data_IF_642431892251
#
_entry.id   IF_642431892251
#
_cell.length_a   1.000
_cell.length_b   1.000
_cell.length_c   1.000
_cell.angle_alpha   90.00
_cell.angle_beta   90.00
_cell.angle_gamma   90.00
#
_symmetry.space_group_name_H-M   'P 1'
#
loop_
_entity.id
_entity.type
_entity.pdbx_description
1 polymer ?
#
# COMPACT_ATOMS: atom_id res chain seq x y z
N UNK A 1 33.31 27.88 -17.82
CA UNK A 1 32.30 28.20 -16.49
C UNK A 1 30.74 27.42 -17.00
N UNK A 2 30.06 26.46 -16.17
CA UNK A 2 28.76 25.72 -16.40
C UNK A 2 27.88 26.31 -16.29
N UNK A 3 26.56 26.37 -16.62
CA UNK A 3 25.19 26.71 -16.46
C UNK A 3 24.88 25.94 -15.30
N UNK A 4 24.41 26.08 -14.53
CA UNK A 4 23.44 25.69 -13.13
C UNK A 4 22.12 24.66 -14.39
N UNK A 5 22.35 22.92 -13.60
CA UNK A 5 21.23 22.44 -14.58
C UNK A 5 19.98 22.69 -14.91
N UNK A 6 19.21 23.29 -14.48
CA UNK A 6 18.16 24.68 -14.33
C UNK A 6 17.98 25.09 -15.51
N UNK A 7 19.48 25.51 -15.89
CA UNK A 7 19.47 26.77 -16.52
C UNK A 7 19.88 26.46 -17.98
N UNK A 8 20.07 24.77 -18.15
CA UNK A 8 20.32 24.45 -19.65
C UNK A 8 18.87 23.89 -20.30
N UNK A 9 18.47 24.37 -21.38
CA UNK A 9 17.34 24.28 -22.11
C UNK A 9 17.02 22.74 -22.61
N UNK A 10 15.85 21.85 -22.15
CA UNK A 10 15.47 21.26 -22.63
C UNK A 10 15.40 20.67 -24.49
N UNK A 11 15.15 21.82 -25.08
CA UNK A 11 15.47 21.36 -26.27
C UNK A 11 16.17 22.85 -27.18
N UNK A 12 17.04 22.58 -27.99
CA UNK A 12 17.41 23.17 -28.79
C UNK A 12 17.31 23.39 -30.52
N UNK A 13 16.43 23.80 -30.71
CA UNK A 13 16.45 24.36 -31.73
C UNK A 13 16.99 24.79 -32.95
N UNK A 14 17.02 24.49 -34.14
CA UNK A 14 18.10 24.88 -34.80
C UNK A 14 17.40 25.65 -36.29
N UNK A 15 17.31 27.29 -35.94
CA UNK A 15 16.70 28.06 -37.06
C UNK A 15 17.82 28.25 -37.69
N UNK A 16 17.32 28.75 -39.42
CA UNK A 16 18.48 29.22 -40.24
C UNK A 16 18.21 30.57 -40.15
N UNK A 17 17.22 31.56 -39.64
CA UNK A 17 16.92 32.55 -39.96
C UNK A 17 16.09 32.91 -38.51
N UNK A 18 16.49 33.73 -37.39
CA UNK A 18 15.07 33.98 -36.49
C UNK A 18 13.90 35.12 -37.14
N UNK A 19 12.52 34.20 -36.74
CA UNK A 19 11.69 35.03 -37.18
C UNK A 19 11.11 36.45 -36.56
N UNK A 20 11.26 37.36 -37.26
CA UNK A 20 11.14 38.36 -36.59
C UNK A 20 9.22 39.04 -36.94
N UNK A 21 8.83 39.76 -36.55
CA UNK A 21 7.65 40.90 -36.43
C UNK A 21 7.89 41.77 -37.48
N UNK A 22 6.63 42.38 -37.55
CA UNK A 22 6.58 43.85 -38.55
C UNK A 22 7.32 44.53 -38.31
N UNK A 23 7.92 44.55 -36.57
CA UNK A 23 8.42 45.78 -35.88
C UNK A 23 9.90 45.57 -35.88
N UNK A 24 10.37 44.33 -36.30
CA UNK A 24 12.12 44.14 -36.34
C UNK A 24 12.46 43.51 -34.77
N UNK A 25 11.12 42.83 -34.31
CA UNK A 25 11.05 41.80 -32.31
C UNK A 25 10.87 40.40 -33.06
N UNK A 26 11.59 39.81 -32.11
CA UNK A 26 11.91 38.16 -31.96
C UNK A 26 10.07 38.18 -31.92
N UNK A 27 9.77 37.36 -33.10
CA UNK A 27 8.22 36.93 -33.56
C UNK A 27 8.21 35.34 -32.24
N UNK A 28 8.04 34.78 -31.30
CA UNK A 28 7.61 34.10 -30.45
C UNK A 28 6.54 33.13 -30.80
N UNK A 29 5.71 33.35 -31.70
CA UNK A 29 4.35 32.89 -32.05
C UNK A 29 4.89 31.72 -33.31
N UNK A 30 5.67 32.23 -34.17
CA UNK A 30 6.29 31.94 -35.43
C UNK A 30 7.24 31.05 -35.30
N UNK A 31 8.03 30.70 -33.65
CA UNK A 31 8.90 29.60 -34.00
C UNK A 31 8.03 28.28 -33.67
N UNK A 32 9.34 27.08 -34.47
CA UNK A 32 8.67 25.94 -35.15
C UNK A 32 8.25 25.25 -33.31
N UNK A 33 7.46 24.46 -33.23
CA UNK A 33 7.60 23.67 -32.33
C UNK A 33 8.89 22.33 -32.18
N UNK A 34 9.41 22.04 -31.21
CA UNK A 34 10.25 21.00 -31.15
C UNK A 34 9.49 19.77 -31.79
N UNK A 35 10.27 19.16 -32.49
CA UNK A 35 9.15 17.72 -33.34
C UNK A 35 9.58 17.16 -32.12
N UNK A 36 8.12 16.12 -31.83
CA UNK A 36 8.46 15.33 -30.62
C UNK A 36 8.82 14.20 -30.74
N UNK A 37 10.37 13.90 -30.66
CA UNK A 37 10.85 12.97 -29.95
C UNK A 37 12.03 13.06 -29.25
N UNK A 38 11.67 13.00 -27.78
CA UNK A 38 12.76 13.41 -27.01
C UNK A 38 14.35 12.72 -27.17
N UNK A 39 14.68 13.28 -27.89
CA UNK A 39 16.17 12.76 -28.26
C UNK A 39 17.00 13.57 -27.06
N UNK A 40 17.45 12.24 -25.94
CA UNK A 40 18.15 12.84 -24.77
C UNK A 40 19.80 12.60 -25.33
N UNK A 41 19.67 11.99 -26.41
CA UNK A 41 20.91 11.28 -26.91
C UNK A 41 21.42 9.93 -26.16
N UNK A 42 20.91 9.64 -25.47
CA UNK A 42 20.91 8.53 -24.56
C UNK A 42 20.64 7.38 -25.87
N UNK A 43 20.81 6.17 -25.79
CA UNK A 43 20.87 4.79 -26.27
C UNK A 43 19.52 4.10 -25.64
N UNK A 44 18.58 4.26 -26.23
CA UNK A 44 17.12 3.73 -25.70
C UNK A 44 17.56 2.02 -25.12
N UNK A 45 17.24 1.80 -23.99
CA UNK A 45 16.93 0.53 -23.47
C UNK A 45 15.27 0.14 -22.77
N UNK A 46 15.09 -0.36 -23.16
CA UNK A 46 14.00 -1.31 -22.78
C UNK A 46 13.63 -1.48 -21.29
N UNK A 47 12.91 -1.24 -20.59
CA UNK A 47 12.64 -2.02 -19.38
C UNK A 47 12.73 -3.75 -18.74
N UNK A 48 13.59 -4.01 -18.29
CA UNK A 48 14.15 -5.20 -17.47
C UNK A 48 13.77 -6.38 -16.83
N UNK A 49 13.01 -5.08 -16.33
CA UNK A 49 12.24 -5.87 -14.73
C UNK A 49 10.87 -5.23 -14.42
N UNK A 50 10.12 -5.74 -13.58
CA UNK A 50 8.59 -5.11 -12.97
C UNK A 50 8.57 -3.45 -12.66
N UNK A 51 9.62 -3.29 -11.73
CA UNK A 51 9.40 -2.58 -11.10
C UNK A 51 9.99 -1.22 -12.25
N UNK A 52 11.37 -1.43 -13.12
CA UNK A 52 10.91 -0.24 -14.48
C UNK A 52 9.81 -0.30 -15.43
N UNK A 53 9.41 -1.05 -15.09
CA UNK A 53 8.28 -1.39 -16.39
C UNK A 53 6.80 -0.11 -15.68
N UNK A 54 6.49 -0.79 -14.64
CA UNK A 54 5.67 0.41 -13.50
C UNK A 54 6.36 1.71 -13.54
N UNK A 55 7.31 1.73 -13.30
CA UNK A 55 7.85 3.23 -13.84
C UNK A 55 7.80 4.23 -15.08
N UNK A 56 8.16 3.29 -16.06
CA UNK A 56 7.97 3.76 -17.38
C UNK A 56 6.45 3.86 -17.59
N UNK A 57 5.52 3.48 -17.33
CA UNK A 57 4.00 3.31 -17.82
C UNK A 57 3.48 4.27 -16.82
N UNK A 58 4.25 5.09 -15.80
CA UNK A 58 3.83 5.79 -14.62
C UNK A 58 4.35 7.40 -15.32
N UNK A 59 5.24 7.16 -15.70
CA UNK A 59 6.04 8.80 -16.35
C UNK A 59 5.44 8.59 -17.88
N UNK A 60 4.94 7.64 -18.80
CA UNK A 60 4.75 7.90 -19.96
C UNK A 60 2.73 8.70 -19.80
N UNK A 61 2.15 7.99 -18.40
CA UNK A 61 1.25 8.71 -17.95
C UNK A 61 1.22 10.44 -17.69
N UNK A 62 2.22 10.39 -16.62
CA UNK A 62 2.46 12.05 -16.43
C UNK A 62 2.76 13.00 -17.80
N UNK A 63 3.72 12.30 -17.93
CA UNK A 63 4.82 13.22 -18.99
C UNK A 63 4.25 13.06 -20.14
N UNK A 64 3.23 12.62 -20.42
CA UNK A 64 2.69 12.37 -21.82
C UNK A 64 3.30 11.88 -22.91
N UNK A 65 4.83 11.70 -22.52
CA UNK A 65 5.92 11.33 -24.01
C UNK A 65 5.36 9.36 -23.41
N UNK A 66 5.66 8.84 -25.15
CA UNK A 66 5.39 7.54 -24.97
C UNK A 66 6.72 6.80 -25.46
N UNK A 67 7.90 6.64 -26.02
CA UNK A 67 9.13 6.91 -26.22
C UNK A 67 10.23 7.56 -24.91
N UNK A 68 10.23 7.17 -23.67
CA UNK A 68 11.20 6.92 -22.90
C UNK A 68 12.04 6.11 -23.14
N UNK A 69 13.42 6.26 -22.68
CA UNK A 69 14.23 5.16 -22.53
C UNK A 69 14.37 4.82 -20.93
N UNK A 70 14.66 3.72 -20.57
CA UNK A 70 14.70 3.86 -18.66
C UNK A 70 15.86 4.81 -18.31
N UNK A 71 16.77 5.14 -18.52
CA UNK A 71 17.78 5.59 -18.74
C UNK A 71 18.12 7.09 -18.60
N UNK A 72 16.58 7.26 -19.45
CA UNK A 72 16.67 8.60 -19.57
C UNK A 72 16.10 9.91 -18.28
N UNK A 73 17.00 10.59 -18.59
CA UNK A 73 16.50 11.97 -17.30
C UNK A 73 15.49 12.31 -17.26
N UNK A 74 14.29 12.28 -16.00
CA UNK A 74 13.18 13.10 -15.81
C UNK A 74 12.99 14.54 -16.47
N UNK A 75 13.76 15.21 -16.32
CA UNK A 75 14.36 16.80 -16.04
C UNK A 75 14.15 17.17 -18.08
N UNK A 76 15.28 16.20 -18.75
CA UNK A 76 15.27 16.13 -19.88
C UNK A 76 14.41 15.76 -20.99
N UNK A 77 13.54 14.82 -20.69
CA UNK A 77 12.32 14.60 -21.05
C UNK A 77 10.82 15.22 -20.98
N UNK A 78 10.81 16.67 -20.18
CA UNK A 78 10.22 17.17 -19.96
C UNK A 78 9.29 17.67 -18.33
N UNK A 79 10.04 16.88 -17.76
CA UNK A 79 9.52 16.92 -16.03
C UNK A 79 9.65 18.35 -15.62
N UNK A 80 9.14 18.22 -14.50
CA UNK A 80 9.98 19.57 -13.94
C UNK A 80 8.72 19.28 -12.51
N UNK A 81 9.04 20.40 -11.48
CA UNK A 81 8.73 20.07 -10.32
C UNK A 81 6.94 19.93 -9.56
N UNK A 82 6.37 20.38 -10.61
CA UNK A 82 5.07 19.82 -9.87
C UNK A 82 4.68 18.70 -10.86
N UNK A 83 4.78 18.07 -11.84
CA UNK A 83 4.98 16.80 -12.68
C UNK A 83 5.65 15.56 -11.75
N UNK A 84 7.13 16.26 -11.12
CA UNK A 84 7.65 15.24 -9.96
C UNK A 84 7.05 14.87 -9.20
N UNK A 85 6.24 16.29 -8.43
CA UNK A 85 5.43 16.09 -7.22
C UNK A 85 4.06 14.82 -7.59
N UNK A 86 3.50 15.18 -8.65
CA UNK A 86 2.74 14.19 -9.20
C UNK A 86 3.13 12.52 -9.27
N UNK A 87 4.19 12.59 -9.83
CA UNK A 87 4.96 11.02 -9.52
C UNK A 87 5.29 10.84 -8.24
N UNK A 88 5.57 11.42 -7.09
CA UNK A 88 5.71 11.18 -6.16
C UNK A 88 4.42 10.61 -5.18
N UNK A 89 3.43 11.75 -5.52
CA UNK A 89 1.85 10.65 -5.39
C UNK A 89 1.64 9.80 -5.89
N UNK A 90 1.94 9.31 -6.94
CA UNK A 90 1.38 7.79 -7.46
C UNK A 90 2.37 6.92 -6.96
N UNK A 91 4.09 7.05 -6.37
CA UNK A 91 4.76 6.29 -6.31
C UNK A 91 4.60 6.30 -4.74
N UNK A 92 3.98 7.20 -3.92
CA UNK A 92 3.73 6.46 -2.16
C UNK A 92 2.21 5.69 -2.30
N UNK A 93 1.44 5.94 -3.32
CA UNK A 93 0.38 4.57 -3.51
C UNK A 93 1.18 3.13 -4.06
N UNK A 94 2.21 3.35 -4.86
CA UNK A 94 2.85 2.12 -5.03
C UNK A 94 3.65 1.79 -3.99
N UNK A 95 4.24 2.38 -2.98
CA UNK A 95 5.75 2.04 -2.81
C UNK A 95 5.46 2.88 -1.31
N UNK A 96 4.45 2.58 -0.65
CA UNK A 96 4.22 4.03 0.52
C UNK A 96 5.06 3.43 1.70
N UNK A 97 5.61 5.80 1.88
CA UNK A 97 6.65 5.88 2.52
C UNK A 97 7.85 5.63 2.09
N UNK A 98 7.88 4.74 1.10
CA UNK A 98 9.63 4.16 0.62
C UNK A 98 10.35 5.72 -0.45
N UNK A 99 9.62 6.23 -1.15
CA UNK A 99 10.08 7.18 -1.97
C UNK A 99 9.68 8.52 -1.80
N UNK A 100 10.37 9.47 -1.46
CA UNK A 100 10.61 10.66 -1.16
C UNK A 100 10.51 11.60 -2.39
N UNK A 101 10.09 12.88 -2.14
CA UNK A 101 10.50 13.78 -3.31
C UNK A 101 11.82 13.99 -3.30
N UNK A 102 12.64 14.07 -2.66
CA UNK A 102 14.02 14.71 -2.67
C UNK A 102 15.02 13.13 -2.98
N UNK A 103 14.21 12.25 -3.10
CA UNK A 103 14.81 10.58 -3.40
C UNK A 103 14.77 10.95 -5.42
N UNK A 104 13.66 11.57 -6.00
CA UNK A 104 13.09 11.53 -7.18
C UNK A 104 13.68 12.83 -7.90
N UNK A 105 14.40 13.61 -7.07
CA UNK A 105 15.88 14.30 -7.62
C UNK A 105 17.02 13.68 -7.53
N UNK A 106 17.63 12.61 -6.50
CA UNK A 106 18.83 12.19 -6.50
C UNK A 106 18.84 11.15 -7.70
N UNK A 107 18.02 10.47 -8.10
CA UNK A 107 17.38 9.27 -8.79
C UNK A 107 16.62 9.51 -10.13
N UNK A 108 16.76 10.57 -11.13
CA UNK A 108 16.00 11.38 -11.74
C UNK A 108 16.11 10.69 -12.98
N UNK A 109 16.53 8.65 -13.53
CA UNK A 109 15.89 8.08 -14.49
C UNK A 109 15.52 6.84 -13.48
N UNK A 110 14.39 6.56 -14.27
CA UNK A 110 13.78 4.84 -13.96
C UNK A 110 14.82 4.07 -13.53
N UNK A 111 15.66 3.86 -14.24
CA UNK A 111 16.64 2.25 -13.99
C UNK A 111 17.29 3.03 -12.52
N UNK A 112 17.50 4.45 -12.19
CA UNK A 112 18.20 4.40 -10.65
C UNK A 112 17.35 4.74 -9.61
N UNK A 113 15.50 4.72 -10.12
CA UNK A 113 15.06 4.89 -9.15
C UNK A 113 14.15 3.86 -8.72
N UNK A 114 14.62 2.61 -10.37
CA UNK A 114 13.86 1.39 -9.46
C UNK A 114 15.03 0.32 -8.87
N UNK A 115 16.70 0.50 -8.62
CA UNK A 115 17.85 0.53 -8.60
C UNK A 115 17.78 0.92 -6.90
N UNK A 116 17.76 2.18 -6.08
CA UNK A 116 16.73 2.67 -5.36
C UNK A 116 15.54 2.03 -4.65
N UNK A 117 14.30 1.83 -5.25
CA UNK A 117 13.02 1.13 -4.36
C UNK A 117 13.70 -0.45 -4.45
N UNK A 118 14.18 -1.07 -5.56
CA UNK A 118 14.65 -2.49 -5.32
C UNK A 118 15.56 -2.72 -4.14
N UNK A 119 16.76 -2.13 -4.24
CA UNK A 119 17.74 -1.73 -2.85
C UNK A 119 17.00 -1.88 -1.38
N UNK A 120 16.05 -0.20 -1.46
CA UNK A 120 15.11 -0.04 -0.27
C UNK A 120 14.24 -1.33 -0.10
N UNK A 121 13.69 -2.36 -0.89
CA UNK A 121 13.15 -3.29 -0.37
C UNK A 121 13.91 -4.33 -0.40
N UNK A 122 15.29 -5.23 -0.85
CA UNK A 122 16.18 -5.56 -0.54
C UNK A 122 17.18 -5.69 0.38
N UNK A 123 17.76 -4.35 0.40
CA UNK A 123 18.65 -4.12 1.39
C UNK A 123 18.42 -4.19 3.09
N UNK A 124 17.05 -4.81 2.98
CA UNK A 124 16.91 -5.08 4.95
C UNK A 124 17.00 -6.24 4.65
N UNK A 125 18.66 -6.54 5.00
CA UNK A 125 19.60 -7.61 5.44
C UNK A 125 18.75 -7.99 6.53
N UNK A 126 18.29 -8.90 7.09
CA UNK A 126 17.35 -9.44 8.37
C UNK A 126 16.52 -8.33 8.68
N UNK A 127 15.18 -8.28 8.37
CA UNK A 127 14.04 -7.73 8.45
C UNK A 127 13.39 -9.27 9.98
N UNK A 128 13.42 -8.78 10.85
CA UNK A 128 12.48 -9.08 11.83
C UNK A 128 10.99 -9.22 11.13
N UNK A 129 10.18 -10.33 11.39
CA UNK A 129 8.80 -10.06 11.18
C UNK A 129 8.19 -10.33 12.10
N UNK A 130 7.38 -9.18 12.95
CA UNK A 130 6.67 -9.56 14.48
C UNK A 130 6.14 -10.58 14.62
N UNK A 131 5.66 -11.12 15.16
CA UNK A 131 4.67 -12.83 15.96
C UNK A 131 3.76 -12.13 16.78
N UNK A 132 2.41 -12.96 16.57
CA UNK A 132 1.43 -12.88 17.75
C UNK A 132 1.84 -13.83 18.26
N UNK A 133 1.43 -13.87 19.76
CA UNK A 133 1.78 -15.36 20.50
C UNK A 133 -0.04 -15.34 20.74
N UNK A 134 -0.33 -16.63 20.30
CA UNK A 134 -2.17 -17.09 20.39
C UNK A 134 -2.22 -18.33 21.55
N UNK A 135 -3.07 -18.49 22.05
CA UNK A 135 -2.91 -19.54 23.18
C UNK A 135 -2.58 -20.95 22.39
N UNK A 136 -1.98 -21.89 23.20
CA UNK A 136 -1.53 -23.09 22.82
C UNK A 136 -2.46 -23.74 22.55
N UNK A 137 -3.99 -23.66 22.79
CA UNK A 137 -4.44 -24.53 21.92
C UNK A 137 -5.17 -24.55 20.91
N UNK A 138 -4.84 -23.29 20.09
CA UNK A 138 -4.54 -22.97 18.50
C UNK A 138 -3.30 -24.16 17.92
N UNK A 139 -2.84 -24.53 18.44
CA UNK A 139 -1.92 -25.26 17.69
C UNK A 139 -2.11 -27.14 17.61
N UNK A 140 -1.54 -27.32 17.39
CA UNK A 140 -1.00 -29.43 17.39
C UNK A 140 0.33 -29.62 17.76
N UNK A 141 0.32 -30.88 18.39
CA UNK A 141 1.52 -31.57 18.39
C UNK A 141 2.33 -32.14 17.15
N UNK A 142 1.69 -32.34 16.37
CA UNK A 142 2.17 -32.82 14.90
C UNK A 142 1.87 -32.60 13.66
N UNK A 143 2.38 -33.13 12.57
CA UNK A 143 2.15 -32.47 10.73
C UNK A 143 0.57 -33.38 10.67
N UNK A 144 -0.29 -32.62 10.67
CA UNK A 144 -1.50 -32.79 9.85
C UNK A 144 -1.45 -32.19 8.53
N UNK A 145 -1.19 -33.52 7.68
CA UNK A 145 -1.30 -33.17 5.82
C UNK A 145 -2.44 -32.89 5.27
N UNK A 146 -3.17 -31.88 5.42
CA UNK A 146 -4.50 -31.53 4.90
C UNK A 146 -3.82 -30.23 4.06
N UNK A 147 -3.88 -30.15 2.83
CA UNK A 147 -3.86 -28.77 1.46
C UNK A 147 -4.72 -27.66 2.21
N UNK A 148 -4.53 -26.28 1.72
CA UNK A 148 -5.19 -25.28 1.82
C UNK A 148 -5.75 -25.43 3.01
N UNK A 149 -6.32 -25.05 4.15
CA UNK A 149 -7.57 -24.89 4.93
C UNK A 149 -8.16 -23.14 4.83
N UNK A 150 -9.37 -23.03 4.50
CA UNK A 150 -9.46 -21.53 4.41
C UNK A 150 -11.04 -22.13 5.01
N UNK A 151 -11.50 -20.75 5.55
CA UNK A 151 -12.97 -20.18 6.03
C UNK A 151 -13.13 -19.47 4.94
N UNK A 152 -14.52 -19.37 4.56
CA UNK A 152 -14.80 -17.75 3.94
C UNK A 152 -16.47 -17.86 4.20
N UNK A 153 -16.97 -16.26 4.19
CA UNK A 153 -17.79 -15.76 4.64
C UNK A 153 -18.29 -15.17 3.63
N UNK A 154 -19.76 -14.76 3.14
CA UNK A 154 -20.25 -13.53 2.48
C UNK A 154 -21.25 -12.89 3.42
N UNK A 155 -20.64 -12.03 3.86
CA UNK A 155 -21.73 -10.96 4.53
C UNK A 155 -22.90 -10.44 3.73
N UNK A 156 -23.50 -10.62 4.77
CA UNK A 156 -25.20 -10.10 4.23
C UNK A 156 -25.33 -8.88 3.62
N UNK A 157 -25.90 -8.05 2.61
CA UNK A 157 -26.00 -6.65 2.44
C UNK A 157 -26.13 -5.82 3.25
N UNK A 158 -26.75 -5.95 4.09
CA UNK A 158 -27.01 -5.23 4.91
C UNK A 158 -25.65 -4.42 5.65
N UNK A 159 -24.86 -5.46 5.95
CA UNK A 159 -23.98 -5.41 6.33
C UNK A 159 -22.82 -4.79 5.49
N UNK A 160 -22.45 -5.33 4.46
CA UNK A 160 -22.05 -5.23 3.49
C UNK A 160 -22.08 -3.46 2.99
N UNK A 161 -23.55 -3.04 3.21
CA UNK A 161 -23.62 -1.50 2.59
C UNK A 161 -23.06 -0.65 3.83
N UNK A 162 -23.59 -1.42 4.89
CA UNK A 162 -23.01 -0.35 6.55
C UNK A 162 -21.62 0.15 5.95
N UNK A 163 -20.53 -1.40 5.90
CA UNK A 163 -19.06 -1.03 5.36
C UNK A 163 -18.60 -0.22 4.80
N UNK A 164 -19.39 -0.25 3.58
CA UNK A 164 -19.06 0.65 2.35
C UNK A 164 -19.42 2.35 3.08
N UNK A 165 -20.28 2.38 3.66
CA UNK A 165 -21.25 3.61 4.27
C UNK A 165 -20.14 4.43 5.19
N UNK A 166 -19.37 3.32 6.24
CA UNK A 166 -18.25 3.76 7.13
C UNK A 166 -16.94 4.10 6.12
N UNK A 167 -16.52 3.41 5.34
CA UNK A 167 -15.32 3.22 4.35
C UNK A 167 -15.39 5.08 3.57
N UNK A 168 -16.51 5.05 3.35
CA UNK A 168 -16.89 6.44 2.51
C UNK A 168 -17.32 7.66 3.41
N UNK A 169 -17.63 7.32 4.57
CA UNK A 169 -18.00 8.71 5.66
C UNK A 169 -16.11 8.38 6.23
N UNK A 170 -15.31 8.08 6.40
CA UNK A 170 -13.56 7.73 6.98
C UNK A 170 -12.95 7.79 5.88
N UNK A 171 -13.22 7.92 4.69
CA UNK A 171 -12.30 8.32 3.68
C UNK A 171 -11.07 7.39 3.42
N UNK A 172 -11.59 5.94 3.72
CA UNK A 172 -10.86 4.47 3.87
C UNK A 172 -11.42 3.36 3.23
N UNK A 173 -10.37 2.48 2.78
CA UNK A 173 -10.83 1.25 2.30
C UNK A 173 -11.72 0.31 3.72
N UNK A 174 -12.75 -0.15 2.81
CA UNK A 174 -13.20 -1.81 3.26
C UNK A 174 -11.94 -2.48 4.30
N UNK A 175 -10.63 -2.78 3.58
CA UNK A 175 -9.51 -3.28 4.31
C UNK A 175 -9.04 -2.97 5.65
N UNK A 176 -9.07 -1.11 5.54
CA UNK A 176 -8.53 -0.87 6.95
C UNK A 176 -9.60 -0.79 8.16
N UNK A 177 -10.98 -0.72 7.89
CA UNK A 177 -12.20 -1.20 8.87
C UNK A 177 -12.07 -2.42 9.60
N UNK A 178 -11.48 -3.85 8.69
CA UNK A 178 -11.86 -4.82 8.71
C UNK A 178 -10.02 -5.00 9.92
N UNK A 179 -9.22 -4.75 8.84
CA UNK A 179 -7.81 -4.89 9.76
C UNK A 179 -8.03 -4.51 11.19
N UNK A 180 -8.19 -3.05 11.18
CA UNK A 180 -8.82 -2.94 12.60
C UNK A 180 -9.50 -3.31 13.60
N UNK A 181 -10.56 -3.81 12.61
CA UNK A 181 -11.66 -5.28 13.75
C UNK A 181 -10.73 -6.44 14.12
N UNK A 182 -9.60 -7.04 13.23
CA UNK A 182 -8.98 -7.88 13.40
C UNK A 182 -7.83 -7.61 14.54
N UNK A 183 -7.00 -6.54 14.31
CA UNK A 183 -5.91 -6.21 14.98
C UNK A 183 -7.07 -6.54 16.84
N UNK A 184 -8.11 -5.61 17.37
CA UNK A 184 -8.91 -5.92 17.78
C UNK A 184 -9.12 -6.78 18.81
N UNK A 185 -9.48 -8.30 17.65
CA UNK A 185 -10.07 -9.24 17.82
C UNK A 185 -8.37 -10.02 18.64
N UNK A 186 -7.61 -9.67 17.85
CA UNK A 186 -6.27 -10.65 18.19
C UNK A 186 -6.11 -10.04 19.73
N UNK A 187 -5.78 -8.38 19.55
CA UNK A 187 -5.61 -8.12 20.98
C UNK A 187 -6.35 -8.75 22.28
N UNK A 188 -7.79 -8.75 22.51
CA UNK A 188 -8.11 -9.67 22.59
C UNK A 188 -8.42 -10.98 23.22
N UNK A 189 -8.07 -11.87 22.38
CA UNK A 189 -7.90 -12.82 22.09
C UNK A 189 -6.00 -13.53 22.69
N UNK A 190 -5.30 -12.80 22.65
CA UNK A 190 -3.83 -12.50 23.78
C UNK A 190 -4.01 -12.19 25.20
N UNK A 191 -4.80 -11.36 24.89
CA UNK A 191 -4.58 -10.12 26.54
C UNK A 191 -3.46 -9.46 26.28
N UNK A 192 -3.21 -8.75 25.02
CA UNK A 192 -2.18 -8.13 24.97
C UNK A 192 -2.66 -6.71 24.79
N UNK A 193 -2.07 -5.66 25.45
CA UNK A 193 -2.15 -4.20 25.16
C UNK A 193 -1.66 -3.84 24.10
N UNK A 194 -0.68 -4.69 22.86
CA UNK A 194 -0.62 -4.58 21.66
C UNK A 194 -0.42 -6.14 20.68
N UNK A 195 -0.52 -5.50 19.53
CA UNK A 195 -0.21 -6.54 18.39
C UNK A 195 0.15 -5.84 17.32
N UNK A 196 1.26 -6.98 16.53
CA UNK A 196 1.62 -6.41 15.29
C UNK A 196 0.55 -7.46 14.26
N UNK A 197 0.25 -6.36 13.02
CA UNK A 197 -0.48 -7.62 12.24
C UNK A 197 0.07 -7.13 10.40
N UNK A 198 0.17 -7.47 10.07
CA UNK A 198 1.49 -7.40 8.61
C UNK A 198 -0.35 -6.91 7.41
N UNK A 199 0.03 -6.02 6.85
CA UNK A 199 -0.78 -5.49 6.10
C UNK A 199 -0.29 -5.44 4.48
N UNK A 200 -0.93 -6.36 3.75
CA UNK A 200 -0.83 -5.90 2.35
C UNK A 200 -1.16 -4.52 1.47
N UNK A 201 -0.67 -3.55 1.38
CA UNK A 201 -0.91 -2.35 1.45
C UNK A 201 -1.38 -2.46 -0.35
N UNK A 202 -0.98 -2.67 -1.42
CA UNK A 202 -1.41 -2.65 -3.06
C UNK A 202 -1.21 -4.36 -3.72
N UNK A 203 -1.49 -4.39 -4.42
CA UNK A 203 -1.23 -5.33 -5.73
C UNK A 203 0.42 -6.00 -5.95
N UNK A 204 1.24 -4.50 -5.99
CA UNK A 204 2.36 -4.79 -5.77
C UNK A 204 3.28 -5.61 -5.20
N UNK A 205 2.56 -6.37 -4.07
CA UNK A 205 3.80 -7.56 -3.18
C UNK A 205 4.24 -6.42 -1.81
N UNK A 206 4.14 -5.16 -1.66
CA UNK A 206 4.52 -4.36 -0.61
C UNK A 206 3.72 -4.83 1.09
N UNK A 207 4.52 -5.38 2.08
CA UNK A 207 3.34 -5.59 2.92
C UNK A 207 4.41 -4.69 4.11
N UNK A 208 3.08 -4.05 4.90
CA UNK A 208 3.23 -3.01 6.27
C UNK A 208 3.30 -3.48 7.25
N UNK A 209 4.51 -3.53 8.57
CA UNK A 209 4.42 -3.92 9.55
C UNK A 209 3.45 -3.02 10.47
N UNK A 210 2.02 -3.31 10.99
CA UNK A 210 1.48 -2.61 11.46
C UNK A 210 1.32 -2.91 13.17
N UNK A 211 1.64 -1.87 14.00
CA UNK A 211 2.01 -1.74 15.63
C UNK A 211 0.67 -1.51 16.41
N UNK A 212 -0.41 -1.79 16.56
CA UNK A 212 -1.76 -1.65 17.44
C UNK A 212 -0.94 -1.58 18.83
N UNK A 213 -1.22 -0.08 19.45
CA UNK A 213 -1.27 -0.18 20.88
C UNK A 213 -2.41 0.44 21.54
N UNK A 214 -3.30 -0.75 22.40
CA UNK A 214 -5.15 -0.15 22.52
C UNK A 214 -4.98 0.71 24.03
N UNK A 215 -4.23 0.76 24.64
CA UNK A 215 -3.68 2.02 25.48
C UNK A 215 -4.18 2.96 24.88
N UNK A 216 -3.66 3.06 23.73
CA UNK A 216 -3.94 4.37 22.60
C UNK A 216 -5.22 4.85 22.41
N UNK A 217 -6.36 3.85 22.28
CA UNK A 217 -7.64 3.82 21.46
C UNK A 217 -8.63 3.41 23.15
N UNK A 218 -9.56 4.56 22.39
CA UNK A 218 -10.54 4.42 23.80
C UNK A 218 -12.06 4.38 23.23
N UNK A 219 -12.13 4.51 21.48
CA UNK A 219 -13.31 3.81 21.12
C UNK A 219 -13.08 3.35 19.77
N UNK A 220 -13.91 2.36 18.64
CA UNK A 220 -14.55 2.48 17.86
C UNK A 220 -13.69 3.32 16.58
N UNK A 221 -14.39 4.01 17.01
CA UNK A 221 -13.98 5.38 15.82
C UNK A 221 -12.27 5.80 15.83
N UNK A 222 -11.75 5.52 17.62
CA UNK A 222 -10.64 6.35 17.73
C UNK A 222 -9.42 4.89 17.00
N UNK A 223 -10.09 3.39 17.44
CA UNK A 223 -9.11 2.19 16.73
C UNK A 223 -9.52 2.37 14.96
N UNK A 224 -10.14 3.08 14.02
CA UNK A 224 -10.41 3.06 13.11
C UNK A 224 -9.49 4.64 12.40
N UNK A 225 -9.27 5.59 13.51
CA UNK A 225 -8.72 6.52 13.30
C UNK A 225 -7.03 5.81 13.39
N UNK A 226 -6.74 5.54 14.06
CA UNK A 226 -5.29 4.96 14.74
C UNK A 226 -5.29 4.24 13.63
N UNK A 227 -6.14 3.16 13.18
CA UNK A 227 -5.25 2.16 11.90
C UNK A 227 -5.53 2.76 10.94
N UNK A 228 -6.18 4.01 10.20
CA UNK A 228 -6.00 4.79 8.56
C UNK A 228 -4.49 5.73 8.80
N UNK A 229 -4.26 5.80 10.26
CA UNK A 229 -3.03 6.74 10.22
C UNK A 229 -1.48 6.15 10.20
N UNK A 230 -1.43 4.95 11.06
CA UNK A 230 -0.58 4.31 10.72
C UNK A 230 -0.60 3.77 9.04
N UNK A 231 -1.47 2.95 8.83
CA UNK A 231 -1.72 2.91 7.30
C UNK A 231 -0.87 3.82 5.79
N UNK A 232 -1.19 5.29 6.76
CA UNK A 232 -0.64 6.65 6.15
C UNK A 232 0.78 6.78 6.27
N UNK A 233 1.00 6.46 7.08
CA UNK A 233 2.52 7.07 8.05
C UNK A 233 3.60 6.43 7.24
N UNK A 234 4.36 7.29 6.65
CA UNK A 234 5.89 7.18 5.82
C UNK A 234 6.77 7.22 6.75
N UNK A 235 7.28 6.99 7.83
CA UNK A 235 7.84 7.08 8.69
C UNK A 235 8.35 6.35 9.42
N UNK A 236 7.32 5.43 10.09
CA UNK A 236 7.78 4.94 11.49
C UNK A 236 7.66 3.06 10.84
N UNK A 237 6.83 2.91 10.29
CA UNK A 237 6.50 1.24 9.69
C UNK A 237 7.73 0.41 8.87
N UNK A 238 7.74 -0.24 9.65
CA UNK A 238 8.61 -1.48 8.37
C UNK A 238 7.86 -1.48 7.34
N UNK A 239 8.07 -1.45 6.13
CA UNK A 239 7.77 -2.08 4.85
C UNK A 239 8.39 -3.16 4.22
N UNK A 240 8.01 -3.75 3.95
CA UNK A 240 9.20 -4.86 2.83
C UNK A 240 8.19 -5.72 1.57
N UNK A 241 8.76 -6.24 0.61
CA UNK A 241 8.21 -6.83 -0.63
C UNK A 241 7.88 -8.58 0.11
N UNK A 242 6.54 -8.92 0.02
CA UNK A 242 5.85 -10.22 0.31
C UNK A 242 6.86 -11.55 -0.03
N UNK A 243 7.34 -11.35 -1.56
CA UNK A 243 8.43 -12.11 -2.39
C UNK A 243 9.64 -12.27 -0.81
N UNK A 244 10.58 -11.09 -0.36
CA UNK A 244 11.61 -11.49 0.62
C UNK A 244 11.06 -12.13 1.79
N UNK A 245 9.72 -12.64 1.98
CA UNK A 245 9.32 -14.03 2.70
C UNK A 245 9.87 -14.80 2.57
N UNK A 246 10.60 -14.85 1.55
CA UNK A 246 11.33 -16.24 1.30
C UNK A 246 13.14 -16.54 1.96
N UNK A 247 13.19 -15.03 1.83
CA UNK A 247 14.51 -14.53 3.22
C UNK A 247 14.11 -14.47 4.53
N UNK A 248 13.01 -13.71 4.75
CA UNK A 248 13.12 -13.57 6.15
C UNK A 248 13.37 -14.83 7.13
N UNK A 249 14.20 -14.45 7.94
CA UNK A 249 14.32 -15.64 9.34
C UNK A 249 13.09 -15.12 10.03
N UNK A 250 11.95 -16.74 9.90
CA UNK A 250 11.01 -16.29 10.93
C UNK A 250 11.47 -17.29 12.10
N UNK A 251 12.03 -17.59 12.82
CA UNK A 251 12.45 -17.72 14.13
C UNK A 251 10.60 -17.51 15.02
N UNK A 252 9.78 -18.52 14.80
CA UNK A 252 8.62 -17.95 15.23
C UNK A 252 8.86 -19.25 16.27
N UNK A 253 8.17 -18.87 17.99
CA UNK A 253 8.11 -19.79 19.00
C UNK A 253 7.02 -20.78 18.31
N UNK A 254 6.68 -21.79 19.06
CA UNK A 254 5.83 -22.74 18.75
C UNK A 254 4.18 -22.37 18.75
N UNK A 255 3.87 -21.69 19.75
CA UNK A 255 2.53 -20.54 19.75
C UNK A 255 2.39 -19.40 19.02
N UNK A 256 3.23 -19.02 18.07
CA UNK A 256 3.40 -17.65 17.28
C UNK A 256 3.04 -18.07 16.09
N UNK A 257 2.16 -17.09 15.48
CA UNK A 257 1.87 -16.36 14.19
C UNK A 257 1.82 -14.81 13.63
N UNK A 258 1.60 -15.13 12.29
CA UNK A 258 2.03 -13.80 11.47
C UNK A 258 1.17 -13.52 10.86
N UNK A 259 -0.13 -12.80 11.50
CA UNK A 259 -1.44 -12.70 10.97
C UNK A 259 -0.83 -11.14 9.65
N UNK A 260 -1.67 -12.10 8.33
CA UNK A 260 -1.78 -11.08 7.39
C UNK A 260 -3.07 -10.38 6.75
N UNK A 261 -3.42 -9.22 6.97
CA UNK A 261 -4.69 -8.68 6.16
C UNK A 261 -4.15 -8.14 4.96
N UNK A 262 -5.23 -8.59 3.93
CA UNK A 262 -4.81 -8.18 2.53
C UNK A 262 -6.37 -7.84 1.73
N UNK A 263 -6.25 -6.89 0.72
CA UNK A 263 -7.49 -6.86 -0.39
C UNK A 263 -7.50 -7.78 -1.06
N UNK A 264 -8.09 -7.62 -1.97
CA UNK A 264 -7.93 -8.29 -3.25
C UNK A 264 -6.79 -7.50 -4.29
N UNK A 265 -5.73 -8.97 -4.12
CA UNK A 265 -4.03 -8.38 -4.57
C UNK A 265 -3.11 -9.85 -4.31
N UNK A 266 -3.45 -10.51 -3.56
CA UNK A 266 -2.79 -12.00 -3.72
C UNK A 266 -2.66 -12.67 -5.07
N UNK A 267 -1.60 -12.08 -6.05
CA UNK A 267 -1.46 -12.14 -7.25
C UNK A 267 0.02 -13.97 -7.14
N UNK A 268 0.30 -14.21 -5.76
CA UNK A 268 1.08 -15.33 -5.65
C UNK A 268 0.28 -16.48 -5.17
N UNK A 269 1.16 -17.69 -5.84
CA UNK A 269 0.58 -19.00 -5.20
C UNK A 269 -0.05 -18.79 -3.76
N UNK A 270 -1.35 -18.81 -2.91
CA UNK A 270 -1.77 -18.77 -2.31
C UNK A 270 -1.48 -19.97 -1.02
N UNK A 271 -0.63 -21.22 -1.41
CA UNK A 271 -0.16 -21.72 -0.62
C UNK A 271 0.97 -21.58 -0.07
N UNK A 272 1.61 -20.82 -0.78
CA UNK A 272 3.47 -20.87 -0.25
C UNK A 272 3.41 -19.74 0.56
N UNK A 273 2.26 -18.81 0.65
CA UNK A 273 2.49 -17.81 2.03
C UNK A 273 1.61 -17.93 2.62
N UNK A 274 0.58 -18.97 3.07
CA UNK A 274 0.09 -19.07 3.98
C UNK A 274 1.27 -19.82 5.22
N UNK A 275 1.90 -20.63 4.45
CA UNK A 275 2.96 -21.14 5.85
C UNK A 275 3.85 -20.21 6.36
N UNK A 276 4.07 -18.84 5.64
CA UNK A 276 4.72 -18.15 6.05
C UNK A 276 3.89 -17.16 7.06
N UNK A 277 2.77 -16.80 7.11
CA UNK A 277 1.47 -15.99 7.94
C UNK A 277 0.93 -16.64 8.60
N UNK A 278 0.74 -17.91 8.72
CA UNK A 278 -0.12 -19.05 9.62
C UNK A 278 -1.61 -18.54 9.48
N UNK A 279 -1.95 -17.25 9.24
CA UNK A 279 -3.31 -16.47 9.70
C UNK A 279 -3.28 -15.39 8.50
N UNK A 280 -4.33 -15.51 7.54
CA UNK A 280 -4.65 -14.81 6.58
C UNK A 280 -5.76 -14.58 5.97
N UNK A 281 -6.18 -13.10 6.44
CA UNK A 281 -7.73 -12.12 5.91
C UNK A 281 -7.55 -11.67 4.93
N UNK A 282 -8.42 -12.43 3.92
CA UNK A 282 -8.49 -11.75 2.20
C UNK A 282 -9.86 -11.37 2.24
N UNK A 283 -9.52 -10.18 1.89
CA UNK A 283 -11.01 -9.24 1.55
C UNK A 283 -11.27 -9.43 0.43
N UNK A 284 -12.71 -9.52 -0.15
CA UNK A 284 -13.14 -9.55 -1.72
C UNK A 284 -14.30 -9.05 -2.07
N UNK A 285 -14.60 -7.43 -1.76
CA UNK A 285 -15.82 -6.28 -2.59
C UNK A 285 -16.55 -7.14 -4.05
N UNK A 286 -17.05 -7.50 -4.36
CA UNK A 286 -17.93 -7.90 -5.41
C UNK A 286 -18.74 -7.14 -5.69
N UNK A 287 -19.69 -6.78 -6.94
CA UNK A 287 -20.22 -5.61 -7.04
C UNK A 287 -21.89 -5.89 -6.14
N UNK A 288 -21.54 -7.22 -5.73
CA UNK A 288 -22.95 -8.29 -5.24
C UNK A 288 -22.66 -7.70 -3.54
N UNK A 289 -21.83 -8.22 -3.35
CA UNK A 289 -21.37 -8.77 -1.79
C UNK A 289 -19.65 -8.69 -1.28
N UNK A 290 -19.70 -8.00 0.06
CA UNK A 290 -18.76 -8.35 0.49
C UNK A 290 -18.34 -9.55 0.98
N UNK A 291 -16.87 -10.37 0.66
CA UNK A 291 -16.69 -11.21 1.66
C UNK A 291 -15.31 -11.86 1.75
N UNK A 292 -15.71 -12.22 3.16
CA UNK A 292 -13.95 -12.44 4.32
C UNK A 292 -13.72 -13.92 4.14
N UNK A 293 -12.25 -14.39 3.63
CA UNK A 293 -12.13 -15.13 3.61
C UNK A 293 -10.58 -15.55 4.88
N UNK A 294 -11.02 -16.11 5.64
CA UNK A 294 -9.53 -16.85 6.27
C UNK A 294 -8.76 -18.32 6.00
N UNK A 295 -7.29 -17.91 5.46
CA UNK A 295 -6.48 -18.72 5.46
C UNK A 295 -5.73 -19.28 6.25
N UNK A 296 -5.49 -20.41 6.51
CA UNK A 296 -4.38 -20.54 8.15
C UNK A 296 -3.68 -21.83 7.54
N UNK A 297 -2.64 -21.94 8.22
CA UNK A 297 -1.81 -23.09 8.10
C UNK A 297 -2.12 -24.26 8.72
N UNK A 298 -2.99 -24.86 8.35
CA UNK A 298 -2.90 -26.33 8.74
C UNK A 298 -2.12 -26.99 9.61
N UNK A 299 -1.01 -27.30 9.34
CA UNK A 299 0.37 -28.09 9.17
C UNK A 299 0.43 -27.42 11.08
N UNK A 300 -0.07 -26.38 11.53
CA UNK A 300 0.50 -25.87 12.90
C UNK A 300 -0.57 -25.87 13.76
N UNK A 301 -1.79 -25.31 12.92
CA UNK A 301 -3.32 -24.86 14.00
C UNK A 301 -4.72 -25.89 13.36
N UNK A 302 -4.93 -25.68 14.65
CA UNK A 302 -6.04 -26.72 14.56
C UNK A 302 -7.39 -25.83 13.86
N UNK A 303 -7.89 -27.09 13.14
CA UNK A 303 -8.88 -26.41 12.67
C UNK A 303 -10.32 -25.91 13.36
N UNK A 304 -10.63 -25.90 15.02
CA UNK A 304 -11.67 -26.02 15.42
C UNK A 304 -11.78 -24.41 16.17
N UNK A 305 -10.25 -24.13 16.99
CA UNK A 305 -9.96 -22.96 16.84
C UNK A 305 -9.44 -21.58 15.57
N UNK A 306 -9.22 -22.09 15.02
CA UNK A 306 -9.44 -20.72 13.75
C UNK A 306 -10.97 -21.09 13.38
N UNK A 307 -11.56 -21.61 13.30
CA UNK A 307 -13.11 -21.59 13.21
C UNK A 307 -13.54 -20.49 13.73
N UNK A 308 -13.11 -20.84 15.27
CA UNK A 308 -13.89 -20.00 16.64
C UNK A 308 -13.59 -18.74 16.56
N UNK A 309 -12.27 -18.51 15.93
CA UNK A 309 -11.89 -17.18 15.63
C UNK A 309 -12.56 -16.37 14.57
N UNK A 310 -12.27 -17.13 13.43
CA UNK A 310 -12.85 -16.66 12.42
C UNK A 310 -14.60 -16.20 12.38
N UNK A 311 -15.19 -16.91 13.33
CA UNK A 311 -16.27 -17.30 13.50
C UNK A 311 -16.99 -15.71 14.26
N UNK A 312 -16.03 -15.68 15.91
CA UNK A 312 -16.01 -14.33 16.62
C UNK A 312 -15.65 -13.18 15.61
N UNK A 313 -14.61 -12.98 15.07
CA UNK A 313 -13.98 -12.05 13.49
C UNK A 313 -15.78 -11.68 12.72
N UNK A 314 -16.47 -12.49 12.33
CA UNK A 314 -17.66 -12.44 11.40
C UNK A 314 -18.35 -11.62 12.62
N UNK A 315 -18.77 -11.82 13.52
CA UNK A 315 -19.64 -11.46 14.27
C UNK A 315 -19.27 -10.03 15.42
N UNK A 316 -17.63 -10.10 15.05
CA UNK A 316 -17.38 -8.68 15.64
C UNK A 316 -17.49 -7.73 14.20
N UNK A 317 -17.19 -8.15 13.28
CA UNK A 317 -17.69 -6.81 12.11
C UNK A 317 -18.67 -7.01 12.42
N UNK A 318 -20.16 -7.47 12.26
CA UNK A 318 -21.48 -7.33 12.87
C UNK A 318 -21.70 -6.26 13.90
N UNK A 319 -21.20 -6.50 15.13
CA UNK A 319 -21.15 -5.43 15.93
C UNK A 319 -20.59 -4.39 15.98
N UNK A 320 -19.39 -4.12 15.21
CA UNK A 320 -18.62 -2.71 14.96
C UNK A 320 -19.73 -2.32 13.95
N UNK A 321 -20.35 -1.77 13.22
CA UNK A 321 -20.93 -1.87 12.15
C UNK A 321 -22.05 -0.87 12.89
N UNK A 322 -22.83 -1.88 14.03
CA UNK A 322 -23.82 -0.71 14.69
C UNK A 322 -23.62 0.14 16.41
N UNK A 323 -22.04 -0.41 16.44
CA UNK A 323 -21.21 0.48 17.59
C UNK A 323 -21.20 1.79 16.40
N UNK A 324 -20.91 1.72 15.31
CA UNK A 324 -20.07 2.73 14.66
C UNK A 324 -21.13 4.27 15.05
N UNK A 325 -22.25 3.59 14.59
CA UNK A 325 -23.70 4.36 14.18
C UNK A 325 -23.91 5.48 15.15
N UNK A 326 -23.51 4.36 16.35
CA UNK A 326 -24.33 4.27 17.77
C UNK A 326 -23.13 5.87 18.37
N UNK A 327 -21.94 5.75 17.88
CA UNK A 327 -21.22 6.55 18.21
C UNK A 327 -21.33 8.10 17.66
N UNK A 328 -21.14 7.81 16.12
CA UNK A 328 -21.33 8.77 15.35
C UNK A 328 -22.67 9.68 15.36
N UNK A 329 -23.56 9.05 16.01
CA UNK A 329 -24.93 9.80 16.14
C UNK A 329 -24.67 10.58 17.53
N UNK A 330 -24.10 9.99 18.52
CA UNK A 330 -23.52 10.64 20.13
C UNK A 330 -23.06 11.78 19.29
N UNK A 331 -21.50 11.75 18.88
CA UNK A 331 -21.08 12.64 18.41
C UNK A 331 -21.98 13.76 17.31
N UNK A 332 -22.60 13.39 16.44
CA UNK A 332 -23.34 14.40 15.91
C UNK A 332 -24.43 15.54 17.35
N UNK A 333 -24.62 14.56 17.65
CA UNK A 333 -25.98 15.06 18.75
C UNK A 333 -25.21 16.37 19.85
N UNK A 334 -24.21 16.27 20.20
CA UNK A 334 -23.06 16.61 20.77
C UNK A 334 -22.35 18.16 20.13
N UNK A 335 -22.17 17.70 18.92
CA UNK A 335 -22.16 18.99 17.94
C UNK A 335 -23.22 19.54 17.79
N UNK A 336 -24.22 19.54 17.33
CA UNK A 336 -25.43 20.38 17.70
C UNK A 336 -25.80 21.01 18.80
N UNK A 337 -25.14 20.51 19.63
CA UNK A 337 -25.84 20.84 20.94
C UNK A 337 -24.79 21.98 21.64
N UNK A 338 -23.78 21.71 21.17
CA UNK A 338 -22.78 22.78 21.14
C UNK A 338 -22.74 24.14 20.27
N UNK A 339 -23.86 24.55 19.19
CA UNK A 339 -23.64 25.37 18.13
C UNK A 339 -25.11 25.64 18.48
N UNK A 340 -26.18 25.56 19.48
CA UNK A 340 -27.53 25.78 19.99
C UNK A 340 -26.99 27.08 21.31
N UNK A 341 -25.93 27.11 21.86
CA UNK A 341 -25.68 27.77 22.94
C UNK A 341 -24.15 28.80 22.58
#
# INVERSE_FOLDING_TARGET
KNLPDYMVPSYIVRLDKMPLSANGKADRKSLPEPEGTVNTGIEYRAPSNEIESRLLELWQEILGVKNIGVDDNFFDIGGNSLLLVRTQMRLEELYPGLVKVTDLFAYPAISRLADYISNALTGISTFSVNTVKLPEDFFHDGEMLTDDAYFKCVLDEKISSKLKDISQTEYTGMEIVLLAAFAYLLGQITGSGEVTVQYLVNETGIVRQIEFDFDKVSSFIGLLDYSKDKCRSSHEEKCYDIAAMEKAHTEKESHEVVPLVCGKGLKTVKTDIVKKYDIIIEISDDKRAASVMCLYNSKRMRKEKVRELFNTYIKLIQMLTVSYEQEKNKMEEAAAGKELL
#
